data_IF_482195637592
#
_entry.id   IF_482195637592
#
_cell.length_a   1.000
_cell.length_b   1.000
_cell.length_c   1.000
_cell.angle_alpha   90.00
_cell.angle_beta   90.00
_cell.angle_gamma   90.00
#
_symmetry.space_group_name_H-M   'P 1'
#
loop_
_entity.id
_entity.type
_entity.pdbx_description
1 polymer ?
#
# COMPACT_ATOMS: atom_id res chain seq x y z
N UNK A 1 36.56 -33.73 30.85
CA UNK A 1 36.45 -32.17 30.63
C UNK A 1 35.21 -31.53 30.30
N UNK A 2 34.18 -31.14 31.07
CA UNK A 2 33.21 -30.71 30.31
C UNK A 2 32.86 -29.40 29.50
N UNK A 3 32.83 -29.48 28.42
CA UNK A 3 33.01 -27.96 27.57
C UNK A 3 31.25 -27.72 28.05
N UNK A 4 30.77 -26.29 28.62
CA UNK A 4 29.86 -25.56 28.77
C UNK A 4 29.76 -25.54 27.28
N UNK A 5 28.34 -25.55 26.94
CA UNK A 5 27.68 -25.57 25.73
C UNK A 5 26.38 -23.75 26.18
N UNK A 6 27.10 -22.93 26.11
CA UNK A 6 25.98 -21.57 26.21
C UNK A 6 25.22 -21.70 25.12
N UNK A 7 23.86 -21.60 25.28
CA UNK A 7 22.87 -21.44 24.82
C UNK A 7 22.80 -20.27 24.28
N UNK A 8 23.14 -19.86 23.27
CA UNK A 8 22.64 -18.41 22.70
C UNK A 8 21.12 -18.26 22.40
N UNK A 9 20.35 -18.13 23.45
CA UNK A 9 18.83 -17.77 23.23
C UNK A 9 18.75 -17.04 22.16
N UNK A 10 18.40 -17.07 20.65
CA UNK A 10 18.32 -16.39 19.95
C UNK A 10 17.01 -15.93 20.20
N UNK A 11 16.97 -15.21 20.57
CA UNK A 11 15.25 -14.30 20.77
C UNK A 11 15.00 -14.45 19.27
N UNK A 12 14.07 -15.12 18.79
CA UNK A 12 13.39 -15.10 18.04
C UNK A 12 12.51 -13.30 17.52
N UNK A 13 13.02 -12.91 17.40
CA UNK A 13 12.31 -11.70 16.54
C UNK A 13 11.50 -11.80 15.92
N UNK A 14 10.58 -11.76 16.74
CA UNK A 14 8.89 -11.47 15.86
C UNK A 14 9.72 -9.70 15.52
N UNK A 15 9.52 -9.64 14.23
CA UNK A 15 9.33 -8.43 13.73
C UNK A 15 8.14 -8.48 13.42
N UNK A 16 7.00 -8.33 14.82
CA UNK A 16 5.27 -8.29 14.56
C UNK A 16 5.16 -7.81 16.23
N UNK A 17 5.47 -6.63 16.25
CA UNK A 17 5.16 -5.11 17.18
C UNK A 17 5.51 -4.18 17.45
N UNK A 18 5.69 -3.03 16.98
CA UNK A 18 5.29 -2.11 17.75
C UNK A 18 5.29 -0.69 16.39
N UNK A 19 4.27 -0.45 15.97
CA UNK A 19 3.66 1.00 16.10
C UNK A 19 2.32 0.32 16.14
N UNK A 20 1.95 0.51 17.39
CA UNK A 20 0.58 0.64 17.34
C UNK A 20 0.58 2.60 16.99
N UNK A 21 -0.24 2.71 16.00
CA UNK A 21 -0.81 3.56 16.20
C UNK A 21 -1.99 3.48 15.75
N UNK A 22 -3.14 3.74 16.74
CA UNK A 22 -4.56 3.04 16.80
C UNK A 22 -5.34 3.46 15.37
N UNK A 23 -5.74 2.42 14.04
CA UNK A 23 -6.28 2.77 13.38
C UNK A 23 -7.68 2.20 13.65
N UNK A 24 -8.25 3.25 14.74
CA UNK A 24 -9.47 2.72 15.32
C UNK A 24 -10.61 2.85 13.83
N UNK A 25 -10.79 1.66 14.24
CA UNK A 25 -12.42 1.16 13.39
C UNK A 25 -13.44 2.03 12.47
N UNK A 26 -13.51 1.65 11.47
CA UNK A 26 -15.12 2.10 10.79
C UNK A 26 -14.97 4.05 10.61
N UNK A 27 -14.09 4.24 9.70
CA UNK A 27 -14.59 5.47 9.00
C UNK A 27 -14.95 5.72 8.02
N UNK A 28 -14.84 4.63 6.77
CA UNK A 28 -15.28 4.31 5.65
C UNK A 28 -16.04 5.15 5.28
N UNK A 29 -17.49 5.18 5.66
CA UNK A 29 -18.57 6.30 5.46
C UNK A 29 -18.31 7.55 5.39
N UNK A 30 -17.59 8.66 6.11
CA UNK A 30 -17.57 9.88 6.42
C UNK A 30 -16.78 10.21 5.40
N UNK A 31 -15.79 9.69 5.73
CA UNK A 31 -14.32 9.91 4.27
C UNK A 31 -15.17 9.61 2.95
N UNK A 32 -15.79 8.49 2.83
CA UNK A 32 -15.74 8.52 1.29
C UNK A 32 -17.03 9.25 1.01
N UNK A 33 -18.06 9.67 2.09
CA UNK A 33 -18.74 10.60 1.41
C UNK A 33 -18.24 12.09 1.59
N UNK A 34 -17.28 12.69 2.38
CA UNK A 34 -16.63 13.86 2.79
C UNK A 34 -16.24 13.94 1.20
N UNK A 35 -15.58 12.70 0.39
CA UNK A 35 -14.66 12.75 -0.81
C UNK A 35 -15.54 12.99 -1.87
N UNK A 36 -16.88 12.31 -1.58
CA UNK A 36 -17.89 12.91 -2.52
C UNK A 36 -18.39 13.99 -3.01
N UNK A 37 -18.72 14.96 -1.60
CA UNK A 37 -18.87 16.23 -1.99
C UNK A 37 -17.91 17.11 -2.35
N UNK A 38 -16.33 16.37 -2.26
CA UNK A 38 -15.62 17.43 -2.47
C UNK A 38 -15.12 17.15 -3.71
N UNK A 39 -15.58 16.29 -4.49
CA UNK A 39 -15.66 15.94 -5.83
C UNK A 39 -16.58 16.50 -6.58
N UNK A 40 -17.52 17.04 -6.18
CA UNK A 40 -18.97 17.10 -6.55
C UNK A 40 -18.77 18.83 -6.59
N UNK A 41 -18.50 19.70 -5.38
CA UNK A 41 -17.26 21.24 -5.16
C UNK A 41 -16.65 21.18 -6.34
N UNK A 42 -15.58 20.48 -6.43
CA UNK A 42 -14.50 20.86 -7.36
C UNK A 42 -15.56 20.77 -8.96
N UNK A 43 -16.10 19.72 -9.27
CA UNK A 43 -16.45 20.07 -10.61
C UNK A 43 -17.32 21.12 -10.66
N UNK A 44 -18.22 21.23 -9.87
CA UNK A 44 -19.25 22.73 -9.80
C UNK A 44 -18.62 23.79 -9.70
N UNK A 45 -17.02 23.85 -9.25
CA UNK A 45 -16.36 24.93 -9.23
C UNK A 45 -16.09 25.82 -10.33
N UNK A 46 -15.30 23.99 -11.18
CA UNK A 46 -14.81 24.11 -12.44
C UNK A 46 -15.66 24.42 -13.81
N UNK A 47 -17.01 24.12 -13.48
CA UNK A 47 -17.95 24.37 -14.04
C UNK A 47 -18.23 25.93 -13.96
N UNK A 48 -18.37 26.94 -12.89
CA UNK A 48 -18.58 28.10 -12.77
C UNK A 48 -17.28 28.71 -13.49
N UNK A 49 -15.85 28.28 -13.17
CA UNK A 49 -15.27 29.16 -13.54
C UNK A 49 -14.88 28.68 -15.05
N UNK A 50 -15.09 27.96 -15.72
CA UNK A 50 -15.27 28.08 -17.63
C UNK A 50 -16.06 29.11 -17.74
N UNK A 51 -17.23 29.03 -17.17
CA UNK A 51 -18.55 30.04 -17.20
C UNK A 51 -18.19 31.97 -16.70
N UNK A 52 -17.17 32.14 -16.38
CA UNK A 52 -16.94 33.36 -15.63
C UNK A 52 -16.47 34.51 -16.82
N UNK A 53 -16.56 35.68 -16.82
CA UNK A 53 -16.12 36.52 -18.20
C UNK A 53 -14.84 36.30 -17.73
N UNK A 54 -14.36 36.86 -18.88
CA UNK A 54 -12.65 37.74 -19.04
C UNK A 54 -12.22 38.87 -19.81
N UNK A 55 -13.17 39.87 -19.99
CA UNK A 55 -12.96 40.87 -20.88
C UNK A 55 -12.72 41.73 -20.14
N UNK A 56 -12.70 42.69 -18.70
CA UNK A 56 -11.95 43.39 -18.50
C UNK A 56 -10.80 42.83 -17.23
N UNK A 57 -9.90 43.89 -16.99
CA UNK A 57 -9.01 43.46 -15.85
C UNK A 57 -9.67 43.00 -14.70
N UNK A 58 -10.87 43.24 -14.28
CA UNK A 58 -11.57 42.73 -12.63
C UNK A 58 -11.92 41.37 -13.22
N UNK A 59 -12.52 41.09 -14.23
CA UNK A 59 -12.67 40.08 -14.42
C UNK A 59 -11.89 38.68 -14.80
N UNK A 60 -11.01 39.79 -15.61
CA UNK A 60 -9.47 38.72 -15.51
C UNK A 60 -9.38 38.43 -13.67
N UNK A 61 -9.07 39.39 -13.14
CA UNK A 61 -8.69 39.32 -11.73
C UNK A 61 -9.37 38.20 -10.62
N UNK A 62 -10.81 37.82 -11.16
CA UNK A 62 -11.81 37.20 -10.41
C UNK A 62 -11.26 35.97 -11.15
N UNK A 63 -11.47 35.80 -11.89
CA UNK A 63 -10.95 34.30 -12.87
C UNK A 63 -9.91 33.68 -12.15
N UNK A 64 -8.94 34.44 -11.96
CA UNK A 64 -7.57 34.28 -11.33
C UNK A 64 -7.68 33.68 -10.20
N UNK A 65 -8.26 34.29 -9.23
CA UNK A 65 -8.74 34.14 -7.98
C UNK A 65 -9.48 32.59 -7.59
N UNK A 66 -10.45 32.64 -8.66
CA UNK A 66 -11.41 31.38 -8.74
C UNK A 66 -10.58 30.13 -9.39
N UNK A 67 -9.45 30.31 -10.26
CA UNK A 67 -8.70 29.60 -10.28
C UNK A 67 -7.94 28.75 -9.59
N UNK A 68 -7.12 29.79 -8.70
CA UNK A 68 -6.32 29.44 -7.13
C UNK A 68 -7.42 28.38 -6.32
N UNK A 69 -8.22 29.01 -6.15
CA UNK A 69 -9.55 28.82 -5.52
C UNK A 69 -9.72 26.85 -5.76
N UNK A 70 -9.91 26.86 -6.99
CA UNK A 70 -10.06 25.20 -7.48
C UNK A 70 -8.98 24.23 -7.25
N UNK A 71 -7.63 25.02 -7.69
CA UNK A 71 -6.67 24.35 -7.59
C UNK A 71 -6.22 23.87 -6.17
N UNK A 72 -6.61 24.70 -5.17
CA UNK A 72 -6.19 24.34 -4.13
C UNK A 72 -7.52 23.04 -3.38
N UNK A 73 -8.59 23.36 -3.74
CA UNK A 73 -9.55 22.25 -3.96
C UNK A 73 -9.25 21.27 -4.40
N UNK A 74 -8.66 21.36 -5.70
CA UNK A 74 -8.05 19.90 -6.24
C UNK A 74 -7.04 19.78 -5.60
N UNK A 75 -5.83 20.01 -4.79
CA UNK A 75 -5.42 19.13 -3.92
C UNK A 75 -5.92 18.98 -2.44
N UNK A 76 -7.30 18.95 -1.62
CA UNK A 76 -7.65 18.90 -0.73
C UNK A 76 -8.46 17.19 -1.53
N UNK A 77 -9.01 17.42 -2.99
CA UNK A 77 -9.32 15.72 -3.22
C UNK A 77 -8.30 14.95 -2.87
N UNK A 78 -7.31 15.44 -4.13
CA UNK A 78 -5.92 14.54 -3.84
C UNK A 78 -5.76 13.80 -2.49
N UNK A 79 -5.73 14.69 -1.75
CA UNK A 79 -5.28 14.36 -0.10
C UNK A 79 -6.05 13.31 0.41
N UNK A 80 -7.93 13.89 0.57
CA UNK A 80 -8.69 12.47 0.35
C UNK A 80 -9.24 11.77 0.00
N UNK A 81 -8.29 11.50 -1.34
CA UNK A 81 -8.66 10.43 -1.92
C UNK A 81 -7.27 9.18 -1.87
N UNK A 82 -6.60 10.11 -1.61
CA UNK A 82 -5.09 9.48 -0.77
C UNK A 82 -5.09 8.72 0.68
N UNK A 83 -6.49 9.17 1.84
CA UNK A 83 -6.87 9.00 2.72
C UNK A 83 -7.78 7.51 2.69
N UNK A 84 -8.41 7.54 1.53
CA UNK A 84 -9.82 6.87 1.29
C UNK A 84 -8.91 5.64 0.71
N UNK A 85 -8.43 5.57 -0.24
CA UNK A 85 -7.43 4.40 -1.00
C UNK A 85 -5.69 4.83 -0.49
N UNK A 86 -5.38 4.79 0.22
CA UNK A 86 -3.82 5.01 0.71
C UNK A 86 -2.81 3.75 -0.26
N UNK A 87 -3.26 3.13 -1.05
CA UNK A 87 -3.00 1.86 -1.79
C UNK A 87 -2.53 2.38 -3.47
N UNK A 88 -2.30 3.25 -3.74
CA UNK A 88 -1.80 3.30 -5.38
C UNK A 88 -1.67 2.24 -5.50
N UNK A 89 -1.73 1.98 -7.22
CA UNK A 89 -1.46 0.65 -7.84
C UNK A 89 0.14 0.67 -7.86
N UNK A 90 0.87 1.70 -8.09
CA UNK A 90 2.41 1.77 -8.32
C UNK A 90 2.92 1.35 -7.10
N UNK A 91 2.74 1.73 -6.03
CA UNK A 91 3.01 2.49 -4.82
C UNK A 91 3.18 0.62 -3.99
N UNK A 92 1.55 -0.04 -4.64
CA UNK A 92 1.42 -1.51 -3.68
C UNK A 92 2.29 -2.40 -4.82
N UNK A 93 2.25 -2.06 -5.98
CA UNK A 93 3.01 -3.11 -6.83
C UNK A 93 4.44 -3.11 -6.65
N UNK A 94 5.41 -1.78 -6.21
CA UNK A 94 6.45 -1.79 -5.67
C UNK A 94 6.96 -2.34 -3.94
N UNK A 95 5.92 -2.06 -3.48
CA UNK A 95 5.72 -2.93 -2.17
C UNK A 95 5.40 -4.48 -2.12
N UNK A 96 4.82 -4.79 -2.92
CA UNK A 96 4.31 -6.50 -3.14
C UNK A 96 5.66 -6.96 -3.42
N UNK A 97 6.59 -6.75 -4.96
CA UNK A 97 7.70 -6.87 -5.42
C UNK A 97 9.12 -6.98 -4.29
N UNK A 98 8.77 -5.73 -3.75
CA UNK A 98 9.66 -6.02 -2.77
C UNK A 98 9.61 -6.95 -1.27
N UNK A 99 8.56 -7.36 -0.83
CA UNK A 99 8.17 -8.19 0.14
C UNK A 99 8.53 -9.82 -0.31
N UNK A 100 8.10 -9.82 -1.90
CA UNK A 100 8.63 -10.97 -2.49
C UNK A 100 10.18 -11.46 -2.40
N UNK A 101 11.04 -10.37 -2.59
CA UNK A 101 12.29 -10.84 -3.10
C UNK A 101 12.66 -11.11 -1.68
N UNK A 102 12.11 -10.25 -0.24
CA UNK A 102 12.20 -10.73 0.70
C UNK A 102 12.48 -11.46 1.37
N UNK A 103 11.24 -12.18 0.75
CA UNK A 103 10.84 -13.52 1.06
C UNK A 103 12.27 -14.49 0.44
N UNK A 104 12.10 -14.25 -0.68
CA UNK A 104 13.14 -15.02 -1.33
C UNK A 104 14.57 -15.37 -0.72
N UNK A 105 14.98 -14.03 -0.31
CA UNK A 105 16.39 -13.81 0.18
C UNK A 105 16.30 -14.77 1.59
N UNK A 106 15.05 -14.65 2.12
CA UNK A 106 14.61 -15.68 3.72
C UNK A 106 14.72 -17.24 3.16
N UNK A 107 14.45 -17.70 1.95
CA UNK A 107 14.39 -18.92 1.83
C UNK A 107 15.63 -19.39 1.42
N UNK A 108 17.01 -18.73 0.86
CA UNK A 108 18.17 -18.82 0.43
C UNK A 108 18.99 -18.40 2.22
N UNK A 109 18.30 -18.41 2.72
CA UNK A 109 18.99 -18.17 4.23
C UNK A 109 17.88 -19.71 5.02
N UNK A 110 17.38 -20.37 4.97
CA UNK A 110 17.18 -21.42 5.32
C UNK A 110 17.39 -22.18 5.07
N UNK A 111 18.00 -22.49 3.60
CA UNK A 111 18.15 -23.23 2.93
C UNK A 111 19.97 -23.49 2.88
N UNK A 112 20.76 -22.44 3.13
CA UNK A 112 22.09 -22.41 4.03
C UNK A 112 22.25 -22.98 5.79
N UNK A 113 20.95 -22.55 6.21
CA UNK A 113 20.89 -23.14 7.52
C UNK A 113 20.61 -24.32 7.72
N UNK A 114 20.01 -24.80 6.79
CA UNK A 114 19.50 -26.32 6.95
C UNK A 114 20.94 -27.42 6.43
N UNK A 115 21.31 -26.45 5.46
CA UNK A 115 23.08 -27.16 5.26
C UNK A 115 23.91 -27.24 5.99
N UNK A 116 24.39 -26.01 6.79
CA UNK A 116 24.86 -25.65 7.81
C UNK A 116 24.44 -26.55 9.36
N UNK A 117 23.60 -26.56 9.45
CA UNK A 117 23.08 -27.40 10.44
C UNK A 117 22.95 -28.65 10.97
N UNK A 118 22.45 -29.49 9.33
CA UNK A 118 22.09 -30.56 8.69
C UNK A 118 20.51 -30.76 9.63
N UNK A 119 19.66 -29.50 9.85
CA UNK A 119 18.51 -29.70 10.40
C UNK A 119 17.68 -29.91 9.54
N UNK A 120 16.95 -30.70 8.82
CA UNK A 120 15.71 -30.81 7.86
C UNK A 120 14.62 -29.58 8.28
N UNK A 121 14.26 -29.51 9.45
CA UNK A 121 13.15 -28.32 10.12
C UNK A 121 13.50 -27.37 9.02
N UNK A 122 14.58 -27.00 8.83
CA UNK A 122 14.72 -25.67 8.27
C UNK A 122 14.71 -25.62 6.36
N UNK A 123 14.72 -26.73 5.84
CA UNK A 123 14.34 -27.21 4.31
C UNK A 123 12.95 -27.34 4.43
N UNK A 124 11.79 -27.78 5.32
CA UNK A 124 10.95 -27.52 5.31
C UNK A 124 10.27 -26.35 5.40
N UNK A 125 10.44 -25.67 6.12
CA UNK A 125 10.29 -23.87 6.57
C UNK A 125 10.96 -23.40 5.44
N UNK A 126 12.12 -23.72 4.39
CA UNK A 126 11.94 -22.83 3.13
C UNK A 126 10.99 -23.26 1.95
N UNK A 127 10.67 -24.79 1.92
CA UNK A 127 9.99 -25.19 0.92
C UNK A 127 8.55 -24.82 1.16
N UNK A 128 7.97 -24.40 2.36
CA UNK A 128 7.10 -23.85 2.82
C UNK A 128 6.55 -22.49 2.26
N UNK A 129 7.85 -21.34 2.51
CA UNK A 129 8.11 -20.18 1.90
C UNK A 129 7.90 -20.33 0.49
N UNK A 130 8.92 -21.31 -0.40
CA UNK A 130 8.78 -21.10 -1.79
C UNK A 130 7.67 -21.20 -1.96
N UNK A 131 6.65 -22.11 -1.69
CA UNK A 131 5.05 -22.03 -2.08
C UNK A 131 4.32 -20.60 -1.71
N UNK A 132 4.81 -19.82 -0.59
CA UNK A 132 3.85 -18.80 -0.42
C UNK A 132 4.37 -17.88 -1.00
N UNK A 133 5.95 -17.69 -1.83
CA UNK A 133 6.57 -16.71 -3.18
C UNK A 133 5.61 -17.18 -3.99
N UNK A 134 5.71 -18.47 -4.61
CA UNK A 134 5.08 -18.84 -6.10
C UNK A 134 3.80 -18.26 -6.16
N UNK A 135 2.55 -18.21 -4.98
CA UNK A 135 1.87 -17.59 -4.71
C UNK A 135 1.45 -16.25 -4.94
N UNK A 136 2.41 -15.38 -4.68
CA UNK A 136 2.69 -14.36 -4.28
C UNK A 136 2.97 -13.70 -5.52
N UNK A 137 4.05 -14.53 -6.74
CA UNK A 137 4.02 -13.95 -7.77
C UNK A 137 2.86 -14.25 -8.99
N UNK A 138 2.00 -14.97 -8.61
CA UNK A 138 1.07 -15.46 -9.38
C UNK A 138 -0.11 -14.40 -9.34
N UNK A 139 -0.22 -13.92 -8.11
CA UNK A 139 -1.01 -12.56 -7.67
C UNK A 139 -0.54 -11.60 -8.01
N UNK A 140 0.79 -11.09 -8.33
CA UNK A 140 1.19 -9.88 -8.97
C UNK A 140 1.56 -10.04 -9.93
N UNK A 141 1.55 -11.33 -10.45
CA UNK A 141 0.68 -11.11 -12.02
C UNK A 141 -0.14 -10.72 -12.90
N UNK A 142 -1.20 -11.44 -12.17
CA UNK A 142 -2.71 -11.04 -12.14
C UNK A 142 -2.70 -9.90 -12.38
N UNK A 143 -2.40 -9.47 -11.06
CA UNK A 143 -2.41 -7.70 -11.23
C UNK A 143 -2.18 -6.97 -12.05
N UNK A 144 -0.82 -7.11 -12.30
CA UNK A 144 -0.79 -6.57 -13.42
C UNK A 144 -0.67 -6.47 -14.75
N UNK A 145 -1.62 -7.64 -15.08
CA UNK A 145 -2.09 -8.03 -16.30
C UNK A 145 -4.06 -7.35 -16.24
N UNK A 146 -3.67 -6.12 -17.21
CA UNK A 146 -5.00 -5.57 -17.54
C UNK A 146 -6.07 -5.63 -18.40
N UNK A 147 -5.66 -7.32 -18.47
CA UNK A 147 -6.45 -7.43 -19.69
C UNK A 147 -8.17 -8.60 -18.85
N UNK A 148 -7.91 -8.83 -18.02
CA UNK A 148 -8.84 -9.05 -16.76
C UNK A 148 -9.30 -7.90 -15.98
N UNK A 149 -10.53 -8.27 -14.82
CA UNK A 149 -11.10 -7.63 -14.14
C UNK A 149 -10.70 -8.02 -12.48
N UNK A 150 -9.25 -7.21 -12.41
CA UNK A 150 -8.14 -7.52 -11.65
C UNK A 150 -8.97 -7.10 -10.07
N UNK A 151 -7.97 -8.07 -8.97
CA UNK A 151 -8.42 -7.89 -7.70
C UNK A 151 -7.71 -6.38 -7.25
N UNK A 152 -9.20 -5.50 -6.79
CA UNK A 152 -8.35 -4.16 -6.29
C UNK A 152 -7.12 -4.84 -5.27
N UNK A 153 -6.41 -3.59 -5.09
CA UNK A 153 -5.22 -3.66 -3.76
C UNK A 153 -5.51 -3.86 -2.35
N UNK A 154 -6.51 -3.18 -2.07
CA UNK A 154 -7.55 -3.88 -0.80
C UNK A 154 -7.85 -5.19 -0.65
N UNK A 155 -8.25 -6.17 -2.08
CA UNK A 155 -8.25 -7.49 -1.62
C UNK A 155 -7.42 -8.11 -1.85
N UNK A 156 -6.26 -7.56 -3.02
CA UNK A 156 -5.03 -8.32 -2.78
C UNK A 156 -4.69 -8.02 -0.91
N UNK A 157 -4.29 -6.83 -0.51
CA UNK A 157 -4.20 -7.32 0.76
C UNK A 157 -3.98 -7.74 1.69
N UNK A 158 -5.80 -7.90 1.57
CA UNK A 158 -6.18 -8.32 2.52
C UNK A 158 -6.35 -10.40 2.43
N UNK A 159 -6.16 -10.66 1.10
CA UNK A 159 -5.76 -12.06 0.63
C UNK A 159 -4.52 -12.74 0.56
N UNK A 160 -3.16 -11.79 0.76
CA UNK A 160 -1.78 -11.70 0.67
C UNK A 160 -1.87 -11.49 2.21
N UNK A 161 -2.14 -11.67 3.09
CA UNK A 161 -2.06 -10.59 4.54
C UNK A 161 -0.86 -9.81 4.79
N UNK A 162 -0.91 -8.56 3.58
CA UNK A 162 -0.06 -7.63 3.62
C UNK A 162 -0.52 -6.25 4.08
N UNK A 163 0.29 -6.02 5.19
CA UNK A 163 -0.39 -4.58 6.44
C UNK A 163 -1.01 -3.33 5.05
N UNK A 164 -1.37 -2.35 5.49
CA UNK A 164 -1.82 -1.44 4.97
C UNK A 164 -0.40 -0.24 5.30
N UNK A 165 -0.23 0.71 4.51
CA UNK A 165 0.78 1.48 4.89
C UNK A 165 -0.03 2.69 5.33
#
# INVERSE_FOLDING_TARGET
>A
MKKKLTVIAITAGIIGGSLLTASAAFGDADHIKNLNDLKSAFESKKKKLNEMPNQTPEEIEATVKAGKELKDLGKEVAKVERIVDPDREEEFANQLRSHIAGMKDSVSELKRIAEETKDSQYLKKAEELEKKVARYEKEQRAYLNKDQPGKTVKELRKELDIPAN
#
